data_IF_610344872819
#
_entry.id   IF_610344872819
#
_cell.length_a   1.000
_cell.length_b   1.000
_cell.length_c   1.000
_cell.angle_alpha   90.00
_cell.angle_beta   90.00
_cell.angle_gamma   90.00
#
_symmetry.space_group_name_H-M   'P 1'
#
loop_
_entity.id
_entity.type
_entity.pdbx_description
1 polymer ?
#
# COMPACT_ATOMS: atom_id res chain seq x y z
N UNK A 1 -3.26 15.02 12.78
CA UNK A 1 -2.67 15.43 11.46
C UNK A 1 -2.08 13.75 10.99
N UNK A 2 -2.66 13.16 9.82
CA UNK A 2 -2.06 12.02 9.24
C UNK A 2 -0.89 12.65 8.12
N UNK A 3 0.57 11.78 8.91
CA UNK A 3 1.74 12.18 8.00
C UNK A 3 1.72 10.49 6.71
N UNK A 4 1.85 11.25 5.59
CA UNK A 4 2.48 10.85 4.95
C UNK A 4 3.55 9.73 5.07
N UNK A 5 3.83 8.54 5.17
CA UNK A 5 5.11 7.85 4.89
C UNK A 5 5.84 7.57 3.65
N UNK A 6 4.62 7.05 2.65
CA UNK A 6 5.22 7.32 1.31
C UNK A 6 3.89 6.40 0.60
N UNK A 7 4.54 6.70 -1.07
CA UNK A 7 3.25 5.81 -2.19
C UNK A 7 4.17 4.88 -2.77
N UNK A 8 3.56 3.59 -2.56
CA UNK A 8 4.16 2.52 -3.21
C UNK A 8 3.03 2.12 -4.22
N UNK A 9 3.68 1.92 -5.57
CA UNK A 9 3.21 1.78 -6.97
C UNK A 9 3.44 0.17 -6.90
N UNK A 10 2.39 -0.70 -7.01
CA UNK A 10 2.79 -2.42 -7.33
C UNK A 10 1.49 -2.39 -8.59
N UNK A 11 1.41 -1.79 -9.46
CA UNK A 11 0.13 -1.81 -10.84
C UNK A 11 0.99 -3.09 -11.44
N UNK A 12 0.07 -4.04 -12.40
CA UNK A 12 0.56 -4.53 -13.00
C UNK A 12 -0.30 -4.92 -14.50
N UNK A 13 0.41 -4.85 -15.94
CA UNK A 13 -0.18 -4.78 -16.95
C UNK A 13 -1.88 -3.70 -17.14
N UNK A 14 -1.09 -2.76 -16.20
CA UNK A 14 -1.96 -1.03 -16.80
C UNK A 14 -3.01 -1.54 -15.77
N UNK A 15 -3.42 -2.12 -14.87
CA UNK A 15 -4.12 -1.55 -14.07
C UNK A 15 -3.47 -1.71 -12.98
N UNK A 16 -4.17 0.15 -12.22
CA UNK A 16 -3.37 0.71 -11.26
C UNK A 16 -3.63 -0.22 -9.86
N UNK A 17 -2.86 -0.35 -9.19
CA UNK A 17 -2.91 -0.84 -7.77
C UNK A 17 -1.48 -0.15 -6.70
N UNK A 18 -2.34 0.76 -6.24
CA UNK A 18 -1.14 2.03 -5.46
C UNK A 18 -1.59 1.90 -4.10
N UNK A 19 -0.58 1.87 -3.16
CA UNK A 19 -0.76 1.82 -1.40
C UNK A 19 0.20 3.24 -0.80
N UNK A 20 -1.05 3.86 -0.31
CA UNK A 20 -0.08 5.20 0.17
C UNK A 20 -0.43 5.13 2.03
N UNK A 21 1.21 4.73 2.70
CA UNK A 21 1.07 4.51 4.13
C UNK A 21 1.34 5.56 4.74
N UNK A 22 0.82 5.78 6.16
CA UNK A 22 0.41 7.00 6.99
C UNK A 22 0.85 6.55 8.71
N UNK A 23 1.67 7.67 9.05
CA UNK A 23 2.11 7.14 10.95
C UNK A 23 1.33 6.80 11.41
N UNK A 24 -0.12 6.78 11.50
CA UNK A 24 -1.63 6.12 12.08
C UNK A 24 -1.55 4.82 11.91
N UNK A 25 -1.41 4.28 11.24
CA UNK A 25 -1.47 2.93 10.51
C UNK A 25 -2.53 2.83 9.45
N UNK A 26 -3.03 3.52 9.26
CA UNK A 26 -4.36 4.01 8.05
C UNK A 26 -3.13 3.67 6.59
N UNK A 27 -4.10 3.13 5.74
CA UNK A 27 -3.29 3.29 4.29
C UNK A 27 -4.40 3.41 3.35
N UNK A 28 -4.37 4.44 2.41
CA UNK A 28 -4.91 4.45 1.55
C UNK A 28 -4.72 3.57 0.37
N UNK A 29 -5.60 2.83 -0.13
CA UNK A 29 -5.52 1.87 -1.16
C UNK A 29 -5.92 2.54 -2.50
N UNK A 30 -5.77 2.69 -3.63
CA UNK A 30 -6.11 2.80 -5.01
C UNK A 30 -5.23 1.92 -6.17
N UNK A 31 -6.63 1.25 -6.55
CA UNK A 31 -6.71 0.25 -7.74
C UNK A 31 -8.23 0.54 -8.62
N UNK A 32 -7.15 -0.22 -9.08
CA UNK A 32 -8.25 -0.31 -10.62
C UNK A 32 -8.97 -2.27 -10.29
N UNK A 33 -10.23 -2.26 -10.77
CA UNK A 33 -10.71 -3.78 -10.69
C UNK A 33 -10.77 -4.67 -12.09
N UNK A 34 -10.65 -3.47 -12.94
CA UNK A 34 -10.90 -4.07 -14.89
C UNK A 34 -10.21 -2.74 -15.40
N UNK A 35 -10.02 -2.67 -17.12
CA UNK A 35 -9.28 -2.19 -17.89
C UNK A 35 -10.02 -0.62 -18.07
N UNK A 36 -11.54 -0.62 -17.34
CA UNK A 36 -12.36 0.61 -17.11
C UNK A 36 -12.03 1.77 -16.65
N UNK A 37 -10.63 1.51 -15.59
CA UNK A 37 -10.20 2.28 -15.03
C UNK A 37 -10.59 3.01 -13.66
N UNK A 38 -11.44 2.48 -12.89
CA UNK A 38 -12.62 2.46 -11.71
C UNK A 38 -11.70 3.71 -10.70
N UNK A 39 -10.62 3.92 -10.88
CA UNK A 39 -9.98 4.62 -9.51
C UNK A 39 -10.52 4.55 -8.36
N UNK A 40 -10.61 3.64 -8.27
CA UNK A 40 -10.96 3.03 -6.95
C UNK A 40 -10.54 3.48 -5.49
N UNK A 41 -10.49 4.07 -4.62
CA UNK A 41 -10.03 4.50 -4.05
C UNK A 41 -10.67 4.65 -2.46
N UNK A 42 -10.13 3.78 -1.42
CA UNK A 42 -10.14 3.72 0.10
C UNK A 42 -8.96 3.66 1.30
N UNK A 43 -10.07 3.81 2.13
CA UNK A 43 -9.45 3.88 3.14
C UNK A 43 -8.93 2.57 3.88
N UNK A 44 -7.77 1.82 4.15
CA UNK A 44 -8.04 -0.03 4.73
C UNK A 44 -6.48 0.48 5.44
N UNK A 45 -6.98 -0.61 6.58
CA UNK A 45 -5.64 -0.93 7.34
C UNK A 45 -4.41 -1.63 7.12
N UNK A 46 -3.58 -2.11 7.58
CA UNK A 46 -2.51 -3.05 7.21
C UNK A 46 -3.09 -4.10 7.60
N UNK A 47 -3.92 -4.73 8.51
CA UNK A 47 -4.39 -5.66 8.30
C UNK A 47 -5.46 -6.26 7.20
N UNK A 48 -6.01 -5.32 6.45
CA UNK A 48 -6.63 -5.59 5.08
C UNK A 48 -5.82 -6.06 4.11
N UNK A 49 -4.14 -5.81 4.03
CA UNK A 49 -3.41 -5.82 3.01
C UNK A 49 -3.19 -7.74 2.73
N UNK A 50 -3.47 -8.45 1.96
CA UNK A 50 -2.92 -9.95 2.16
C UNK A 50 -1.87 -9.90 2.21
N UNK A 51 -0.73 -11.33 2.41
CA UNK A 51 0.62 -11.51 2.73
C UNK A 51 1.26 -11.46 1.59
N UNK A 52 0.24 -11.86 0.19
CA UNK A 52 1.11 -11.78 -1.11
C UNK A 52 1.43 -10.28 -1.87
N UNK A 53 0.02 -9.52 -1.26
CA UNK A 53 0.43 -8.40 -1.34
C UNK A 53 1.52 -7.10 -0.85
N UNK A 54 1.55 -7.82 0.60
CA UNK A 54 2.82 -7.18 1.85
C UNK A 54 4.31 -7.54 0.86
N UNK A 55 4.33 -8.53 0.85
CA UNK A 55 5.61 -8.99 0.08
C UNK A 55 6.00 -7.98 -1.47
N UNK A 56 4.52 -8.08 -2.14
CA UNK A 56 4.91 -7.24 -3.84
C UNK A 56 5.16 -6.11 -2.89
N UNK A 57 4.72 -5.14 -1.95
CA UNK A 57 4.56 -3.78 -1.61
C UNK A 57 6.09 -3.70 -1.03
N UNK A 58 6.83 -4.72 -0.26
CA UNK A 58 7.83 -4.34 0.14
C UNK A 58 9.35 -4.49 -0.70
N UNK A 59 8.94 -5.19 -1.70
CA UNK A 59 9.82 -5.80 -3.14
C UNK A 59 9.99 -3.85 -3.85
N UNK A 60 8.53 -3.49 -4.24
CA UNK A 60 8.32 -2.44 -4.75
C UNK A 60 8.51 -1.03 -3.94
N UNK A 61 9.33 -0.89 -2.71
CA UNK A 61 9.29 0.19 -1.73
C UNK A 61 10.55 0.78 -1.58
N UNK A 62 11.00 1.76 -1.85
CA UNK A 62 12.13 2.39 -1.95
C UNK A 62 12.56 2.23 -0.27
N UNK A 63 14.37 1.72 -0.35
CA UNK A 63 15.40 1.20 0.61
C UNK A 63 15.12 1.87 1.66
N UNK A 64 14.60 3.71 1.87
CA UNK A 64 14.58 4.71 2.52
C UNK A 64 13.40 4.32 3.47
N UNK A 65 12.62 3.83 3.16
CA UNK A 65 10.93 3.61 3.49
C UNK A 65 10.54 1.98 4.09
N UNK A 66 11.76 1.02 3.74
CA UNK A 66 11.43 -0.06 3.81
C UNK A 66 11.46 -0.75 5.39
N UNK A 67 12.26 -0.20 5.99
CA UNK A 67 12.53 -0.63 7.65
C UNK A 67 11.26 -0.10 8.21
N UNK A 68 10.73 1.07 8.06
CA UNK A 68 9.34 2.14 8.71
C UNK A 68 8.29 0.67 8.39
N UNK A 69 7.78 0.09 6.59
CA UNK A 69 7.00 -0.52 6.47
C UNK A 69 6.69 -1.94 6.69
N UNK A 70 7.95 -2.55 6.99
CA UNK A 70 8.54 -3.74 7.55
C UNK A 70 7.78 -3.66 9.08
N UNK A 71 8.16 -2.53 9.60
CA UNK A 71 7.87 -2.56 11.12
C UNK A 71 6.29 -2.07 11.42
N UNK A 72 5.83 -1.61 10.55
CA UNK A 72 4.29 -1.53 10.26
C UNK A 72 3.63 -2.79 10.15
N UNK A 73 4.02 -3.52 9.16
CA UNK A 73 3.35 -5.16 9.02
C UNK A 73 3.74 -6.12 10.31
N UNK A 74 4.53 -5.85 11.42
CA UNK A 74 5.00 -6.85 12.22
C UNK A 74 3.85 -6.07 13.22
N UNK A 75 3.96 -5.02 14.12
CA UNK A 75 2.79 -4.33 13.82
C UNK A 75 1.28 -5.13 14.19
N UNK A 76 0.68 -4.81 12.94
CA UNK A 76 -0.70 -4.95 12.88
C UNK A 76 -0.69 -6.95 13.15
N UNK A 77 -0.42 -7.29 14.18
CA UNK A 77 -0.07 -8.91 14.04
C UNK A 77 -0.56 -9.06 15.44
#
# INVERSE_FOLDING_TARGET
>A
MKVEICTVDISKHGLDDQYTFYDDESVIHIYDRNNYRLDIKEEITIEDISDIRKERILEACKPEYLLQIKALFDKSK
#
